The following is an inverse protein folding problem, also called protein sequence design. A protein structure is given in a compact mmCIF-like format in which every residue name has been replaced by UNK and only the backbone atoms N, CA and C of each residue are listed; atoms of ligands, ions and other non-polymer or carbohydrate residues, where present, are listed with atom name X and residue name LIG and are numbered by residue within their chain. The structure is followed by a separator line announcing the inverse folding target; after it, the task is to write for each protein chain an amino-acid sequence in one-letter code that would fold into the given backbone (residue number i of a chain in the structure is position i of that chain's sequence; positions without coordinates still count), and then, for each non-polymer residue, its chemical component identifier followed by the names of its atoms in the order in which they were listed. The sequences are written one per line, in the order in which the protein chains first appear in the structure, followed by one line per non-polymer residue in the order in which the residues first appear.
data_IF_859937041482
#
_entry.id   IF_859937041482
#
_cell.length_a   1.000
_cell.length_b   1.000
_cell.length_c   1.000
_cell.angle_alpha   90.00
_cell.angle_beta   90.00
_cell.angle_gamma   90.00
#
_symmetry.space_group_name_H-M   'P 1'
#
loop_
_entity.id
_entity.type
_entity.pdbx_description
1 polymer ?
#
# COMPACT_ATOMS: atom_id res chain seq x y z
N UNK A 1 -15.62 58.45 19.52
CA UNK A 1 -16.15 56.57 19.62
C UNK A 1 -15.64 55.80 19.14
N UNK A 2 -15.48 56.46 17.51
CA UNK A 2 -14.79 55.42 16.48
C UNK A 2 -13.71 55.38 16.62
N UNK A 3 -12.55 56.55 16.48
CA UNK A 3 -11.27 56.73 17.15
C UNK A 3 -10.61 55.87 18.46
N UNK A 4 -11.55 55.78 19.44
CA UNK A 4 -11.04 54.80 20.47
C UNK A 4 -11.18 53.51 20.41
N UNK A 5 -11.74 52.70 19.20
CA UNK A 5 -12.03 51.50 19.33
C UNK A 5 -10.64 51.32 18.32
N UNK A 6 -10.11 52.14 17.29
CA UNK A 6 -9.19 51.85 16.86
C UNK A 6 -7.42 51.72 17.79
N UNK A 7 -7.83 52.50 18.53
CA UNK A 7 -6.79 52.12 19.44
C UNK A 7 -6.55 50.88 20.72
N UNK A 8 -7.91 50.59 20.48
CA UNK A 8 -8.05 48.86 21.49
C UNK A 8 -7.61 47.41 20.71
N UNK A 9 -7.37 47.70 19.16
CA UNK A 9 -7.10 47.24 18.23
C UNK A 9 -5.59 46.93 17.77
N UNK A 10 -4.44 47.61 18.39
CA UNK A 10 -3.23 47.35 18.02
C UNK A 10 -2.20 47.14 19.30
N UNK A 11 -3.17 46.66 20.37
CA UNK A 11 -1.83 46.36 21.45
C UNK A 11 -2.52 44.47 21.68
N UNK A 12 -2.31 43.67 20.60
CA UNK A 12 -2.26 42.27 21.22
C UNK A 12 -0.29 42.48 20.90
N UNK A 13 0.13 41.65 22.03
CA UNK A 13 1.47 40.80 21.86
C UNK A 13 2.10 41.07 23.74
N UNK A 14 1.88 39.95 24.25
CA UNK A 14 3.38 39.93 24.97
C UNK A 14 3.02 39.62 26.25
N UNK A 15 2.96 38.52 27.41
CA UNK A 15 2.65 38.07 28.86
C UNK A 15 2.93 38.91 29.65
N UNK A 16 2.66 38.63 31.34
CA UNK A 16 3.20 37.60 31.81
C UNK A 16 1.90 37.21 33.19
N UNK A 17 2.17 36.27 34.20
CA UNK A 17 2.47 36.15 35.87
C UNK A 17 1.60 37.19 36.94
N UNK A 18 1.24 36.72 37.92
CA UNK A 18 1.01 35.51 38.34
C UNK A 18 0.37 35.26 40.31
N UNK A 19 0.09 34.61 40.97
CA UNK A 19 -0.33 35.18 42.57
C UNK A 19 -2.32 34.44 42.77
N UNK A 20 -2.70 33.09 42.26
CA UNK A 20 -3.02 32.39 42.74
C UNK A 20 -2.61 30.95 43.88
N UNK A 21 -1.25 31.64 44.82
CA UNK A 21 -0.11 31.02 45.17
C UNK A 21 -0.36 29.82 46.26
N UNK A 22 -1.82 29.65 46.94
CA UNK A 22 -1.58 29.27 48.09
C UNK A 22 -2.13 27.72 48.37
N UNK A 23 -2.96 28.12 47.22
CA UNK A 23 -4.00 26.08 47.58
C UNK A 23 -4.06 25.09 46.57
N UNK A 24 -3.22 25.91 45.41
CA UNK A 24 -3.31 24.91 44.29
C UNK A 24 -1.93 23.94 45.09
N UNK A 25 -1.09 24.16 45.64
CA UNK A 25 0.28 23.73 45.69
C UNK A 25 0.30 22.70 47.05
N UNK A 26 -0.70 21.92 47.73
CA UNK A 26 -1.01 20.94 48.00
C UNK A 26 -1.92 19.78 47.33
N UNK A 27 -2.50 19.83 46.35
CA UNK A 27 -3.09 19.43 45.24
C UNK A 27 -2.28 18.53 44.45
N UNK A 28 -1.45 19.45 43.74
CA UNK A 28 -0.29 19.42 42.65
C UNK A 28 1.28 18.27 43.45
N UNK A 29 1.07 18.59 44.41
CA UNK A 29 2.30 17.73 45.35
C UNK A 29 2.05 16.50 45.65
N UNK A 30 0.74 15.98 45.22
CA UNK A 30 0.44 14.43 45.77
C UNK A 30 0.07 14.39 43.81
N UNK A 31 -0.11 15.03 43.07
CA UNK A 31 -0.41 14.55 41.50
C UNK A 31 1.04 14.18 41.20
N UNK A 32 2.39 14.96 41.30
CA UNK A 32 3.67 14.35 40.99
C UNK A 32 4.28 14.00 41.72
N UNK A 33 3.74 13.19 42.86
CA UNK A 33 4.19 12.07 43.38
C UNK A 33 4.00 10.90 42.71
N UNK A 34 2.68 10.75 42.61
CA UNK A 34 2.34 9.60 42.06
C UNK A 34 2.22 9.55 40.47
N UNK A 35 2.38 10.43 39.41
CA UNK A 35 3.29 10.76 38.20
C UNK A 35 5.02 10.20 38.25
N UNK A 36 5.28 10.50 39.13
CA UNK A 36 6.88 9.61 39.13
C UNK A 36 6.91 8.46 39.35
N UNK A 37 6.15 7.99 40.08
CA UNK A 37 6.07 6.14 40.73
C UNK A 37 5.61 5.74 39.21
N UNK A 38 4.92 5.71 38.64
CA UNK A 38 4.13 5.36 37.19
C UNK A 38 5.16 5.74 36.08
N UNK A 39 6.05 6.58 36.11
CA UNK A 39 7.07 7.34 35.05
C UNK A 39 8.06 5.80 35.65
N UNK A 40 8.87 5.37 36.46
CA UNK A 40 9.76 4.70 36.99
C UNK A 40 9.14 3.57 36.80
N UNK A 41 8.03 3.13 37.02
CA UNK A 41 7.78 1.74 36.49
C UNK A 41 7.39 1.72 35.18
N UNK A 42 7.10 2.72 34.19
CA UNK A 42 6.68 2.83 33.20
C UNK A 42 8.43 1.89 32.57
N UNK A 43 9.75 3.06 33.05
CA UNK A 43 10.36 2.90 32.35
C UNK A 43 11.63 1.72 32.74
N UNK A 44 10.81 0.64 33.91
CA UNK A 44 11.61 -0.38 34.58
C UNK A 44 10.57 -1.46 33.28
N UNK A 45 9.28 -1.66 33.21
CA UNK A 45 9.07 -2.49 32.61
C UNK A 45 9.31 -2.36 30.73
N UNK A 46 9.79 -0.87 30.82
CA UNK A 46 10.28 -1.23 29.14
C UNK A 46 11.37 -1.56 29.15
N UNK A 47 12.53 -1.62 30.08
CA UNK A 47 13.94 -2.28 30.30
C UNK A 47 13.50 -3.56 29.98
N UNK A 48 13.01 -4.10 31.16
CA UNK A 48 12.94 -5.24 31.05
C UNK A 48 12.04 -6.65 29.28
N UNK A 49 11.40 -5.68 29.18
CA UNK A 49 10.75 -5.55 27.80
C UNK A 49 11.87 -5.61 26.48
N UNK A 50 12.52 -4.88 26.50
CA UNK A 50 13.80 -4.57 25.35
C UNK A 50 14.74 -5.60 25.99
N UNK A 51 14.86 -5.67 26.66
CA UNK A 51 16.23 -6.78 27.47
C UNK A 51 15.90 -8.44 26.98
N UNK A 52 14.47 -8.28 27.39
CA UNK A 52 13.85 -9.98 26.65
C UNK A 52 13.47 -9.99 25.56
N UNK A 53 13.72 -9.12 24.67
CA UNK A 53 13.77 -8.98 23.17
C UNK A 53 14.34 -9.11 22.76
N UNK A 54 15.73 -8.03 22.81
CA UNK A 54 16.89 -8.53 22.57
C UNK A 54 17.61 -9.99 22.55
N UNK A 55 17.53 -10.53 23.70
CA UNK A 55 18.12 -11.75 23.79
C UNK A 55 17.03 -12.81 23.18
N UNK A 56 15.52 -12.52 22.39
CA UNK A 56 15.05 -13.57 21.76
C UNK A 56 14.93 -12.97 20.15
N UNK A 57 15.44 -11.58 19.93
CA UNK A 57 16.43 -11.53 18.40
C UNK A 57 17.63 -11.74 18.15
N UNK A 58 18.38 -12.06 19.19
CA UNK A 58 20.09 -12.45 19.37
C UNK A 58 20.04 -13.81 18.97
N UNK A 59 19.03 -14.57 19.46
CA UNK A 59 18.66 -16.41 19.31
C UNK A 59 18.03 -16.34 18.17
N UNK A 60 17.27 -15.72 17.58
CA UNK A 60 16.71 -16.53 16.29
C UNK A 60 17.45 -15.62 15.04
N UNK A 61 18.56 -14.64 15.30
CA UNK A 61 19.12 -14.23 14.28
C UNK A 61 19.84 -15.00 13.75
N UNK A 62 20.60 -15.83 14.60
CA UNK A 62 21.71 -16.69 14.35
C UNK A 62 21.46 -18.35 13.75
N UNK A 63 20.12 -18.26 13.69
CA UNK A 63 19.14 -20.13 13.05
C UNK A 63 19.40 -19.89 12.08
N UNK A 64 19.20 -19.25 10.65
CA UNK A 64 17.99 -19.09 9.57
C UNK A 64 18.66 -18.37 8.60
N UNK A 65 20.45 -18.29 8.95
CA UNK A 65 21.04 -17.16 7.67
C UNK A 65 21.28 -18.28 6.64
N UNK A 66 20.31 -18.82 5.95
CA UNK A 66 20.34 -19.50 4.88
C UNK A 66 20.34 -18.37 3.88
N UNK A 67 21.57 -18.25 2.82
CA UNK A 67 21.82 -17.23 1.93
C UNK A 67 21.20 -17.59 0.71
N UNK A 68 20.34 -16.18 0.90
CA UNK A 68 19.29 -15.87 -0.16
C UNK A 68 19.83 -15.66 -1.13
N UNK A 69 19.58 -16.77 -2.48
CA UNK A 69 19.96 -16.57 -3.66
C UNK A 69 19.41 -15.14 -4.28
N UNK A 70 20.24 -14.26 -4.88
CA UNK A 70 19.87 -12.94 -5.39
C UNK A 70 19.46 -13.58 -6.81
N UNK A 71 18.34 -12.91 -7.25
CA UNK A 71 17.48 -13.38 -8.47
C UNK A 71 17.80 -11.62 -8.84
N UNK A 72 18.25 -11.89 -10.68
CA UNK A 72 17.73 -10.48 -11.00
C UNK A 72 16.75 -10.37 -11.50
N UNK A 73 15.67 -10.95 -11.00
CA UNK A 73 14.49 -11.18 -12.02
C UNK A 73 13.11 -11.12 -10.80
N UNK A 74 12.00 -10.21 -10.62
CA UNK A 74 10.87 -10.35 -9.53
C UNK A 74 9.67 -11.11 -10.38
N UNK A 75 9.03 -12.19 -9.98
CA UNK A 75 8.05 -12.76 -10.72
C UNK A 75 6.79 -13.07 -9.81
N UNK A 76 5.60 -13.09 -10.47
CA UNK A 76 4.67 -13.07 -9.31
C UNK A 76 3.67 -13.63 -10.09
N UNK A 77 3.38 -14.82 -9.67
CA UNK A 77 2.29 -15.77 -10.29
C UNK A 77 0.80 -15.67 -9.52
N UNK A 78 -0.38 -15.42 -10.05
CA UNK A 78 -1.73 -15.42 -9.46
C UNK A 78 -2.10 -17.00 -10.30
N UNK A 79 -2.68 -17.78 -9.62
CA UNK A 79 -3.10 -19.05 -10.08
C UNK A 79 -4.34 -19.11 -9.85
N UNK A 80 -5.16 -20.01 -10.77
CA UNK A 80 -6.52 -19.98 -10.50
C UNK A 80 -8.01 -18.87 -10.24
N UNK A 81 -7.06 -17.29 -10.37
CA UNK A 81 -8.00 -16.36 -10.38
C UNK A 81 -9.54 -16.55 -10.96
N UNK A 82 -10.04 -16.02 -9.79
CA UNK A 82 -11.80 -16.21 -10.01
C UNK A 82 -12.49 -14.59 -11.21
N UNK A 83 -11.13 -14.52 -12.20
CA UNK A 83 -11.55 -13.32 -13.07
C UNK A 83 -11.52 -13.99 -14.46
N UNK A 84 -12.33 -12.92 -15.44
CA UNK A 84 -12.23 -13.06 -16.82
C UNK A 84 -10.92 -12.83 -17.36
N UNK A 85 -10.72 -14.11 -18.29
CA UNK A 85 -9.42 -14.01 -19.19
C UNK A 85 -9.14 -12.52 -20.33
N UNK A 86 -10.84 -12.21 -20.86
CA UNK A 86 -11.04 -10.76 -21.35
C UNK A 86 -10.12 -10.16 -20.73
N UNK A 87 -10.96 -9.61 -19.69
CA UNK A 87 -10.62 -8.60 -18.74
C UNK A 87 -9.07 -8.48 -17.95
N UNK A 88 -8.10 -9.89 -17.94
CA UNK A 88 -7.44 -10.12 -17.57
C UNK A 88 -6.36 -9.27 -18.49
N UNK A 89 -6.78 -9.89 -20.10
CA UNK A 89 -5.64 -9.66 -21.27
C UNK A 89 -5.34 -7.93 -21.20
N UNK A 90 -6.99 -7.37 -21.26
CA UNK A 90 -7.02 -5.92 -21.33
C UNK A 90 -6.15 -5.27 -19.58
N UNK A 91 -6.37 -5.93 -18.85
CA UNK A 91 -5.53 -5.01 -17.42
C UNK A 91 -4.14 -5.28 -18.18
N UNK A 92 -3.88 -6.52 -18.46
CA UNK A 92 -2.24 -6.51 -18.52
C UNK A 92 -1.80 -5.80 -19.70
N UNK A 93 -2.25 -5.48 -20.28
CA UNK A 93 -2.09 -4.57 -21.63
C UNK A 93 -1.87 -2.86 -21.42
N UNK A 94 -3.05 -2.53 -20.65
CA UNK A 94 -2.87 -1.48 -19.79
C UNK A 94 -1.82 -1.27 -18.78
N UNK A 95 -1.28 -2.22 -17.87
CA UNK A 95 -0.22 -1.79 -17.42
C UNK A 95 1.42 -2.62 -17.66
N UNK A 96 1.33 -2.99 -19.05
CA UNK A 96 2.34 -3.62 -19.65
C UNK A 96 3.32 -2.31 -20.33
N UNK A 97 4.74 -2.50 -20.01
CA UNK A 97 6.22 -1.26 -19.93
C UNK A 97 5.88 -0.10 -19.27
N UNK A 98 4.62 0.36 -17.76
CA UNK A 98 4.91 1.21 -16.95
C UNK A 98 5.65 0.75 -15.88
N UNK A 99 6.16 1.60 -15.16
CA UNK A 99 6.53 1.82 -13.87
C UNK A 99 5.55 1.10 -12.45
N UNK A 100 5.77 0.03 -11.89
CA UNK A 100 5.26 -0.42 -10.79
C UNK A 100 4.35 0.78 -9.95
N UNK A 101 4.61 1.75 -9.46
CA UNK A 101 4.38 2.64 -8.57
C UNK A 101 2.98 3.28 -9.68
N UNK A 102 3.30 3.85 -10.73
CA UNK A 102 2.26 4.02 -11.62
C UNK A 102 1.34 3.36 -12.42
N UNK A 103 2.18 1.89 -12.51
CA UNK A 103 0.42 1.40 -12.63
C UNK A 103 -0.55 1.16 -11.55
N UNK A 104 0.03 1.20 -10.46
CA UNK A 104 -1.01 0.59 -8.96
C UNK A 104 -1.78 2.07 -9.01
N UNK A 105 -0.95 3.14 -9.27
CA UNK A 105 -1.86 4.93 -8.74
C UNK A 105 -2.81 4.36 -10.59
N UNK A 106 -2.91 4.12 -11.02
CA UNK A 106 -3.92 4.04 -12.53
C UNK A 106 -4.54 3.10 -12.09
N UNK A 107 -4.26 1.97 -12.16
CA UNK A 107 -5.65 1.08 -11.34
C UNK A 107 -6.46 1.49 -10.48
N UNK A 108 -5.95 2.34 -9.23
CA UNK A 108 -7.08 2.91 -8.45
C UNK A 108 -7.71 3.76 -9.12
N UNK A 109 -7.66 4.58 -9.94
CA UNK A 109 -8.02 5.82 -10.59
C UNK A 109 -9.11 4.88 -11.33
N UNK A 110 -9.30 3.66 -11.83
CA UNK A 110 -10.14 2.77 -12.37
C UNK A 110 -11.15 2.20 -11.46
N UNK A 111 -10.50 2.04 -10.65
CA UNK A 111 -11.41 1.38 -9.14
C UNK A 111 -12.40 2.67 -8.35
N UNK A 112 -12.27 4.02 -8.94
CA UNK A 112 -12.90 5.14 -9.04
C UNK A 112 -13.72 5.67 -10.11
N UNK A 113 -13.44 4.76 -11.13
CA UNK A 113 -14.53 5.30 -12.13
C UNK A 113 -14.13 6.19 -13.14
N UNK A 114 -12.34 6.60 -12.51
CA UNK A 114 -11.75 8.12 -13.07
C UNK A 114 -11.12 7.95 -14.64
N UNK A 115 -11.01 6.58 -14.49
CA UNK A 115 -10.05 5.96 -16.10
C UNK A 115 -10.87 4.67 -16.67
N UNK A 116 -11.19 4.58 -17.95
CA UNK A 116 -11.79 3.64 -18.79
C UNK A 116 -10.48 2.78 -18.94
N UNK A 117 -10.49 1.47 -18.99
CA UNK A 117 -9.55 0.44 -19.46
C UNK A 117 -9.88 0.16 -20.86
N UNK A 118 -9.15 0.12 -22.26
CA UNK A 118 -9.28 0.22 -23.14
C UNK A 118 -9.62 -1.70 -23.61
N UNK A 119 -10.77 -1.99 -24.06
CA UNK A 119 -11.09 -3.23 -24.12
C UNK A 119 -11.78 -3.48 -25.57
N UNK A 120 -11.10 -4.74 -26.82
CA UNK A 120 -11.65 -4.61 -28.17
C UNK A 120 -13.09 -5.73 -27.70
N UNK A 121 -13.97 -5.23 -28.62
CA UNK A 121 -15.20 -5.97 -28.71
C UNK A 121 -16.51 -4.82 -29.09
N UNK A 122 -17.14 -6.01 -28.64
CA UNK A 122 -18.85 -4.98 -28.88
C UNK A 122 -19.03 -4.67 -27.28
N UNK A 123 -18.28 -3.51 -27.40
CA UNK A 123 -18.07 -2.62 -25.85
C UNK A 123 -18.80 -1.31 -26.04
N UNK A 124 -19.19 -0.32 -25.19
CA UNK A 124 -19.55 0.73 -25.71
C UNK A 124 -18.55 1.84 -25.54
N UNK A 125 -18.83 2.84 -26.12
CA UNK A 125 -17.34 3.68 -26.76
C UNK A 125 -17.13 4.86 -24.63
N UNK A 126 -16.46 5.20 -24.44
CA UNK A 126 -16.00 5.72 -23.69
C UNK A 126 -15.56 7.12 -23.72
N UNK A 127 -15.54 8.44 -22.86
CA UNK A 127 -14.82 9.44 -23.15
C UNK A 127 -13.33 9.47 -22.53
N UNK A 128 -12.95 10.39 -23.91
CA UNK A 128 -11.44 10.19 -23.68
C UNK A 128 -10.41 9.49 -25.40
N UNK A 129 -9.31 9.42 -25.05
CA UNK A 129 -8.51 8.76 -26.43
C UNK A 129 -8.31 6.98 -26.57
N UNK A 130 -9.60 7.00 -26.27
CA UNK A 130 -10.66 5.38 -26.39
C UNK A 130 -11.58 5.37 -27.24
N UNK A 131 -11.54 4.10 -28.18
CA UNK A 131 -12.58 4.39 -29.00
C UNK A 131 -13.67 3.46 -27.87
N UNK A 132 -13.75 2.23 -27.28
CA UNK A 132 -14.08 1.42 -26.64
C UNK A 132 -13.31 1.06 -25.27
N UNK A 133 -14.31 0.75 -23.89
CA UNK A 133 -13.81 0.55 -22.75
C UNK A 133 -14.99 0.31 -22.06
N UNK A 134 -14.32 -0.73 -20.63
CA UNK A 134 -14.83 -1.09 -19.29
C UNK A 134 -14.20 -0.41 -18.44
N UNK A 135 -14.58 -1.00 -17.12
CA UNK A 135 -14.05 -0.71 -15.80
C UNK A 135 -13.94 -2.23 -15.07
N UNK A 136 -13.45 -3.09 -15.24
CA UNK A 136 -13.21 -4.40 -15.21
C UNK A 136 -13.29 -4.15 -13.15
N UNK A 137 -13.47 -4.08 -12.67
CA UNK A 137 -13.23 -4.10 -11.23
C UNK A 137 -12.70 -5.10 -10.42
N UNK A 138 -13.39 -5.93 -10.79
CA UNK A 138 -12.95 -7.78 -10.34
C UNK A 138 -11.55 -8.22 -10.33
N UNK A 139 -11.04 -7.88 -11.80
CA UNK A 139 -10.30 -8.24 -11.92
C UNK A 139 -9.07 -6.78 -11.54
N UNK A 140 -8.83 -5.51 -11.58
CA UNK A 140 -8.50 -4.51 -11.10
C UNK A 140 -7.87 -4.66 -9.66
N UNK A 141 -8.55 -4.98 -9.26
CA UNK A 141 -8.51 -5.21 -7.38
C UNK A 141 -7.74 -6.38 -7.28
N UNK A 142 -7.61 -7.37 -7.92
CA UNK A 142 -7.02 -8.63 -7.73
C UNK A 142 -5.31 -8.17 -8.36
N UNK A 143 -5.42 -7.89 -9.45
CA UNK A 143 -3.93 -6.88 -9.88
C UNK A 143 -3.51 -6.47 -9.14
N UNK A 144 -3.89 -5.49 -8.24
CA UNK A 144 -3.23 -4.12 -7.36
C UNK A 144 -2.50 -5.58 -6.14
N UNK A 145 -3.25 -6.43 -5.82
CA UNK A 145 -2.21 -7.33 -5.29
C UNK A 145 -1.33 -7.49 -5.51
N UNK A 146 -1.59 -8.24 -6.72
CA UNK A 146 -0.39 -8.80 -7.26
C UNK A 146 0.79 -7.94 -7.29
N UNK A 147 0.89 -6.21 -8.20
CA UNK A 147 1.46 -5.90 -7.84
C UNK A 147 2.08 -5.34 -6.92
N UNK A 148 1.20 -4.84 -5.67
CA UNK A 148 1.82 -4.87 -4.44
C UNK A 148 2.99 -6.34 -4.06
N UNK A 149 2.70 -7.47 -4.25
CA UNK A 149 3.26 -8.68 -3.62
C UNK A 149 4.84 -8.61 -4.64
N UNK A 150 4.76 -8.41 -6.00
CA UNK A 150 5.89 -7.82 -7.32
C UNK A 150 6.45 -6.93 -6.45
N UNK A 151 6.26 -5.87 -6.02
CA UNK A 151 6.92 -4.52 -5.10
C UNK A 151 7.57 -5.21 -4.22
N UNK A 152 7.09 -5.94 -3.06
CA UNK A 152 7.33 -6.46 -1.95
C UNK A 152 8.61 -7.60 -2.27
N UNK A 153 8.07 -8.61 -3.35
CA UNK A 153 9.35 -9.50 -4.47
C UNK A 153 10.39 -8.63 -4.72
N UNK A 154 10.46 -7.35 -4.82
CA UNK A 154 11.76 -6.79 -5.42
C UNK A 154 12.34 -6.30 -4.48
N UNK A 155 11.90 -5.66 -3.25
CA UNK A 155 12.64 -5.24 -2.09
C UNK A 155 13.54 -6.27 -1.36
N UNK A 156 12.93 -7.96 -1.61
CA UNK A 156 13.70 -8.79 -1.25
C UNK A 156 14.93 -9.57 -1.96
N UNK A 157 14.74 -9.03 -3.22
CA UNK A 157 15.65 -9.05 -3.89
C UNK A 157 16.50 -8.01 -4.52
N UNK A 158 16.71 -7.06 -3.91
CA UNK A 158 17.25 -5.87 -3.84
C UNK A 158 17.52 -4.82 -5.27
N UNK A 159 15.63 -5.02 -6.29
CA UNK A 159 16.04 -5.04 -7.30
C UNK A 159 15.86 -3.30 -7.15
N UNK A 160 16.63 -2.13 -8.36
CA UNK A 160 16.28 -1.03 -8.10
C UNK A 160 15.00 -0.54 -9.19
N UNK A 161 13.37 -0.99 -8.62
CA UNK A 161 12.30 -1.00 -9.49
C UNK A 161 12.60 0.56 -10.65
N UNK A 162 13.08 1.84 -10.52
CA UNK A 162 13.40 2.41 -11.78
C UNK A 162 14.08 1.79 -12.88
N UNK A 163 14.88 0.42 -12.99
CA UNK A 163 15.45 0.13 -14.14
C UNK A 163 14.71 -0.95 -14.91
N UNK A 164 13.58 -0.93 -14.16
CA UNK A 164 12.81 -2.22 -14.77
C UNK A 164 11.53 -1.51 -15.29
N UNK A 165 10.56 -2.37 -16.15
CA UNK A 165 9.40 -2.17 -16.65
C UNK A 165 8.56 -3.40 -16.05
N UNK A 166 7.24 -3.38 -16.49
CA UNK A 166 6.90 -4.23 -15.72
C UNK A 166 6.09 -5.26 -17.22
N UNK A 167 6.16 -6.62 -17.39
CA UNK A 167 5.69 -7.34 -18.30
C UNK A 167 5.24 -8.15 -17.34
N UNK A 168 3.58 -8.06 -18.29
CA UNK A 168 2.21 -9.13 -17.53
C UNK A 168 1.60 -10.20 -18.69
N UNK A 169 1.55 -11.11 -18.57
CA UNK A 169 0.71 -12.40 -19.58
C UNK A 169 -0.31 -12.33 -18.55
N UNK A 170 -1.83 -13.10 -19.40
CA UNK A 170 -2.82 -13.60 -18.48
C UNK A 170 -3.11 -14.98 -19.77
N UNK A 171 -3.70 -16.06 -19.03
CA UNK A 171 -3.73 -16.88 -19.58
C UNK A 171 -5.16 -17.77 -18.58
N UNK A 172 -5.80 -18.39 -20.00
CA UNK A 172 -6.81 -19.21 -19.52
C UNK A 172 -7.03 -20.44 -18.46
N UNK A 173 -7.18 -20.13 -17.43
CA UNK A 173 -7.18 -21.47 -16.25
C UNK A 173 -7.81 -22.71 -16.92
N UNK A 174 -7.63 -23.60 -15.67
CA UNK A 174 -9.09 -24.75 -15.40
C UNK A 174 -10.42 -24.64 -15.25
N UNK A 175 -11.31 -24.41 -15.86
CA UNK A 175 -12.37 -23.63 -15.80
C UNK A 175 -13.37 -24.85 -15.28
N UNK A 176 -13.51 -25.49 -13.94
CA UNK A 176 -14.52 -26.49 -13.52
C UNK A 176 -16.11 -26.15 -13.81
N UNK A 177 -17.02 -26.94 -13.96
CA UNK A 177 -18.81 -26.98 -13.97
C UNK A 177 -19.11 -26.27 -12.77
N UNK A 178 -19.92 -25.38 -13.22
CA UNK A 178 -21.17 -25.17 -12.19
C UNK A 178 -21.98 -26.39 -11.57
N UNK A 179 -22.48 -26.65 -10.39
CA UNK A 179 -23.80 -26.99 -10.39
C UNK A 179 -24.42 -28.06 -11.48
N UNK A 180 -25.11 -28.93 -11.63
CA UNK A 180 -25.35 -29.42 -12.75
C UNK A 180 -24.90 -28.98 -14.18
N UNK A 181 -23.83 -28.91 -14.47
CA UNK A 181 -23.42 -29.01 -15.76
C UNK A 181 -23.51 -27.01 -16.30
N UNK A 182 -24.61 -26.81 -15.85
CA UNK A 182 -25.65 -25.28 -15.87
C UNK A 182 -24.32 -24.00 -16.87
N UNK A 183 -22.77 -24.52 -17.01
CA UNK A 183 -21.75 -23.70 -17.63
C UNK A 183 -20.60 -23.74 -16.33
N UNK A 184 -19.50 -23.28 -17.40
CA UNK A 184 -18.12 -23.02 -16.49
C UNK A 184 -17.70 -21.80 -16.39
N UNK A 185 -17.29 -21.53 -15.00
CA UNK A 185 -16.65 -20.89 -14.10
C UNK A 185 -15.38 -20.21 -14.66
N UNK A 186 -15.73 -19.04 -15.06
CA UNK A 186 -14.10 -18.31 -15.80
C UNK A 186 -13.11 -18.10 -14.49
N UNK A 187 -11.91 -18.67 -14.69
CA UNK A 187 -10.71 -18.43 -14.03
C UNK A 187 -10.28 -18.71 -14.89
N UNK A 188 -8.90 -17.31 -14.69
CA UNK A 188 -7.35 -17.13 -15.17
C UNK A 188 -6.12 -17.32 -14.41
N UNK A 189 -4.73 -17.48 -15.40
CA UNK A 189 -3.75 -17.42 -14.61
C UNK A 189 -3.20 -16.39 -14.83
N UNK A 190 -2.43 -15.82 -14.02
CA UNK A 190 -1.74 -14.42 -14.63
C UNK A 190 -0.09 -14.41 -13.69
N UNK A 191 0.91 -13.83 -14.97
CA UNK A 191 2.09 -14.14 -14.43
C UNK A 191 2.73 -12.79 -14.63
N UNK A 192 3.30 -12.22 -13.82
CA UNK A 192 3.59 -10.60 -13.90
C UNK A 192 5.27 -10.80 -13.40
N UNK A 193 5.56 -10.16 -14.47
CA UNK A 193 7.23 -10.07 -14.42
C UNK A 193 7.85 -8.74 -14.37
N UNK A 194 9.47 -8.70 -13.86
CA UNK A 194 9.90 -7.38 -13.97
C UNK A 194 10.93 -7.63 -15.30
N UNK A 195 10.74 -7.04 -16.34
CA UNK A 195 11.98 -6.94 -16.65
C UNK A 195 12.93 -5.69 -17.07
N UNK A 196 14.76 -5.78 -17.45
CA UNK A 196 15.32 -4.62 -17.35
C UNK A 196 14.71 -4.05 -18.66
N UNK A 197 14.60 -2.43 -18.32
CA UNK A 197 13.85 -1.51 -19.47
C UNK A 197 14.66 -1.80 -21.12
N UNK A 198 16.38 -2.37 -20.86
CA UNK A 198 16.77 -2.36 -22.28
C UNK A 198 16.64 -3.41 -23.19
N UNK A 199 16.06 -4.66 -22.25
CA UNK A 199 15.62 -6.04 -22.69
C UNK A 199 14.34 -5.82 -24.14
N UNK A 200 13.75 -4.95 -24.11
CA UNK A 200 11.93 -4.91 -24.58
C UNK A 200 12.36 -5.26 -25.86
N UNK A 201 11.97 -6.39 -26.23
CA UNK A 201 11.82 -6.42 -27.85
C UNK A 201 10.40 -5.98 -28.27
#
# INVERSE_FOLDING_TARGET
MVEQIQQMKKQEIMKPTDEKGTKIKEETKIAESSEKLKEEIKKDVKKEQEDKKEDKIEKKDKEDKKEKIKKNEAVVNGRNLGISTKESVAVCNFIRNKDVDRAISKLEEVLKYKKAIPMKGEIPHRKGKIMSGRYPIKAVREFIKLLKSLKANSLVNELELEKFKIFCMANQASRPYRRFGQGRIKRSHVMIKLIPRGEIK
#
